data_IF_393562036259
#
_entry.id   IF_393562036259
#
_cell.length_a   1.000
_cell.length_b   1.000
_cell.length_c   1.000
_cell.angle_alpha   90.00
_cell.angle_beta   90.00
_cell.angle_gamma   90.00
#
_symmetry.space_group_name_H-M   'P 1'
#
loop_
_entity.id
_entity.type
_entity.pdbx_description
1 polymer ?
#
# COMPACT_ATOMS: atom_id res chain seq x y z
N UNK A 1 -15.63 -7.34 -10.49
CA UNK A 1 -14.08 -6.62 -10.17
C UNK A 1 -13.60 -7.22 -8.96
N UNK A 2 -12.28 -7.91 -8.91
CA UNK A 2 -12.32 -8.16 -7.52
C UNK A 2 -11.80 -7.27 -6.62
N UNK A 3 -12.85 -7.57 -5.64
CA UNK A 3 -12.74 -6.78 -4.00
C UNK A 3 -12.77 -7.29 -3.18
N UNK A 4 -11.38 -7.58 -2.05
CA UNK A 4 -11.87 -8.36 -0.67
C UNK A 4 -12.93 -8.84 0.05
N UNK A 5 -13.38 -9.49 0.45
CA UNK A 5 -14.57 -9.76 1.36
C UNK A 5 -14.20 -9.63 2.66
N UNK A 6 -13.05 -9.53 3.20
CA UNK A 6 -12.93 -8.82 4.61
C UNK A 6 -11.55 -8.26 4.06
N UNK A 7 -11.13 -7.04 4.72
CA UNK A 7 -10.05 -5.99 5.06
C UNK A 7 -10.28 -5.76 6.58
N UNK A 8 -8.72 -6.28 7.43
CA UNK A 8 -8.11 -5.93 8.57
C UNK A 8 -7.09 -5.03 8.63
N UNK A 9 -6.90 -4.49 9.71
CA UNK A 9 -5.78 -3.59 9.67
C UNK A 9 -5.25 -3.39 11.21
N UNK A 10 -3.78 -3.63 11.43
CA UNK A 10 -3.39 -2.58 12.80
C UNK A 10 -2.76 -1.16 12.44
N UNK A 11 -1.57 -1.11 13.05
CA UNK A 11 -1.12 -0.01 12.67
C UNK A 11 -0.04 0.37 11.36
N UNK A 12 0.75 -1.52 11.77
CA UNK A 12 2.16 -1.42 10.07
C UNK A 12 1.42 -2.71 9.49
N UNK A 13 0.34 -3.25 9.59
CA UNK A 13 -0.38 -4.54 8.55
C UNK A 13 -1.74 -3.97 7.98
N UNK A 14 -1.98 -3.94 6.51
CA UNK A 14 -3.23 -4.29 5.99
C UNK A 14 -2.94 -5.38 5.75
N UNK A 15 -4.36 -6.40 5.76
CA UNK A 15 -4.65 -8.01 5.39
C UNK A 15 -5.74 -7.77 4.49
N UNK A 16 -5.64 -8.10 3.47
CA UNK A 16 -6.81 -7.95 2.73
C UNK A 16 -7.62 -10.02 2.16
N UNK A 17 -8.48 -10.37 2.51
CA UNK A 17 -9.32 -11.61 2.22
C UNK A 17 -9.83 -11.14 0.93
N UNK A 18 -9.36 -11.97 -0.17
CA UNK A 18 -9.76 -12.46 -1.36
C UNK A 18 -11.33 -12.94 -1.31
N UNK A 19 -11.65 -13.12 -2.98
CA UNK A 19 -12.52 -14.41 -2.48
C UNK A 19 -11.89 -16.06 -3.20
N UNK A 20 -10.70 -15.89 -3.59
CA UNK A 20 -9.67 -17.78 -3.90
C UNK A 20 -8.69 -16.93 -3.25
N UNK A 21 -7.61 -17.87 -2.82
CA UNK A 21 -6.20 -17.54 -2.55
C UNK A 21 -5.83 -17.36 -1.12
N UNK A 22 -4.92 -16.95 -1.11
CA UNK A 22 -4.00 -17.07 0.88
C UNK A 22 -4.89 -15.36 0.41
N UNK A 23 -5.19 -14.96 2.23
CA UNK A 23 -4.89 -13.50 2.45
C UNK A 23 -3.39 -13.02 2.11
N UNK A 24 -3.46 -11.75 1.82
CA UNK A 24 -2.65 -10.96 1.09
C UNK A 24 -2.37 -10.27 2.34
N UNK A 25 -0.68 -9.90 2.73
CA UNK A 25 -0.72 -8.96 3.94
C UNK A 25 0.23 -7.87 3.31
N UNK A 26 0.39 -6.74 3.66
CA UNK A 26 0.67 -5.58 3.20
C UNK A 26 1.33 -4.80 4.31
N UNK A 27 2.58 -4.03 4.01
CA UNK A 27 2.73 -2.84 5.29
C UNK A 27 2.29 -1.47 4.63
N UNK A 28 1.80 -1.08 5.93
CA UNK A 28 1.85 0.46 6.23
C UNK A 28 3.07 1.52 5.14
N UNK A 29 3.76 0.90 5.36
CA UNK A 29 5.06 2.07 5.06
C UNK A 29 4.99 1.28 3.48
N UNK A 30 4.80 0.01 2.55
CA UNK A 30 5.24 -0.29 1.05
C UNK A 30 3.81 0.83 0.77
N UNK A 31 2.43 0.13 1.17
CA UNK A 31 1.20 1.07 0.84
C UNK A 31 1.54 2.73 0.52
N UNK A 32 2.55 3.54 1.80
CA UNK A 32 2.59 4.60 1.47
C UNK A 32 3.72 4.87 0.63
N UNK A 33 4.62 4.12 0.24
CA UNK A 33 5.61 4.27 -0.91
C UNK A 33 4.64 3.85 -1.98
N UNK A 34 4.07 3.21 -2.03
CA UNK A 34 3.19 2.96 -3.26
C UNK A 34 1.59 4.23 -3.44
N UNK A 35 1.37 5.04 -2.62
CA UNK A 35 0.50 6.09 -2.64
C UNK A 35 0.15 6.42 -3.79
N UNK A 36 -0.97 6.14 -4.40
CA UNK A 36 -1.49 6.41 -5.71
C UNK A 36 -1.66 8.06 -6.01
N UNK A 37 -1.75 8.67 -5.02
CA UNK A 37 -2.09 9.72 -5.26
C UNK A 37 -1.25 10.99 -6.78
N UNK A 38 -1.64 12.16 -7.02
CA UNK A 38 -0.98 12.56 -7.54
C UNK A 38 0.29 13.27 -7.96
N UNK A 39 0.34 13.59 -6.96
CA UNK A 39 2.02 14.22 -5.98
C UNK A 39 2.99 13.21 -5.66
N UNK A 40 2.26 12.00 -5.43
CA UNK A 40 3.12 10.41 -4.75
C UNK A 40 3.54 9.78 -6.31
N UNK A 41 2.28 10.33 -7.46
CA UNK A 41 3.08 9.43 -8.62
C UNK A 41 3.73 10.03 -9.18
N UNK A 42 3.94 11.48 -9.22
CA UNK A 42 4.44 12.60 -10.02
C UNK A 42 6.03 12.58 -9.28
N UNK A 43 6.04 12.46 -8.19
CA UNK A 43 7.47 12.36 -7.39
C UNK A 43 8.12 11.56 -7.65
N UNK A 44 7.36 9.85 -7.95
CA UNK A 44 8.00 8.92 -8.47
C UNK A 44 8.46 9.04 -9.72
N UNK A 45 7.59 9.08 -10.93
CA UNK A 45 7.79 9.65 -12.18
C UNK A 45 9.23 10.15 -12.30
N UNK A 46 8.97 11.57 -11.70
CA UNK A 46 10.29 12.59 -11.38
C UNK A 46 11.36 12.18 -10.75
N UNK A 47 11.73 10.40 -10.47
CA UNK A 47 13.09 9.97 -9.80
C UNK A 47 12.89 10.48 -8.57
N UNK A 48 12.39 11.45 -7.92
CA UNK A 48 12.18 11.89 -6.96
C UNK A 48 11.74 10.88 -5.37
N UNK A 49 12.95 10.91 -4.54
CA UNK A 49 12.85 10.07 -3.64
C UNK A 49 11.84 10.45 -3.01
N UNK A 50 10.92 9.53 -2.25
CA UNK A 50 9.67 9.35 -1.20
C UNK A 50 10.30 9.33 0.10
N UNK A 51 10.41 10.30 0.75
CA UNK A 51 11.12 10.45 2.42
C UNK A 51 9.88 9.89 3.45
N UNK A 52 9.73 8.40 3.74
CA UNK A 52 8.56 7.58 4.47
C UNK A 52 9.08 7.05 5.55
N UNK A 53 8.90 7.43 6.46
CA UNK A 53 9.27 7.21 7.90
C UNK A 53 8.87 5.72 7.99
N UNK A 54 10.07 4.98 8.65
CA UNK A 54 9.85 3.47 9.14
C UNK A 54 8.60 3.18 10.10
N UNK A 55 8.31 3.79 10.74
CA UNK A 55 6.82 3.94 11.99
C UNK A 55 5.56 4.47 11.01
N UNK A 56 5.78 4.86 9.95
CA UNK A 56 4.86 5.06 8.70
C UNK A 56 3.44 4.37 8.96
N UNK A 57 2.32 4.41 9.65
CA UNK A 57 0.99 3.52 10.04
C UNK A 57 -0.14 4.04 9.45
N UNK A 58 -1.03 3.54 9.14
CA UNK A 58 -2.44 3.34 8.55
C UNK A 58 -3.07 3.82 9.50
N UNK A 59 -3.77 5.17 10.06
CA UNK A 59 -4.86 5.09 10.91
C UNK A 59 -6.35 4.87 10.46
N UNK A 60 -6.52 5.22 9.57
CA UNK A 60 -8.23 5.07 8.59
C UNK A 60 -8.06 4.12 7.64
N UNK A 61 -9.47 3.32 6.94
CA UNK A 61 -9.74 3.11 5.59
C UNK A 61 -10.34 3.57 5.74
N UNK A 62 -11.14 4.24 4.70
CA UNK A 62 -12.39 5.30 4.09
C UNK A 62 -12.70 4.03 2.58
N UNK A 63 -13.88 3.71 2.83
CA UNK A 63 -14.31 2.75 1.66
C UNK A 63 -14.77 3.74 0.10
N UNK A 64 -13.79 3.70 -0.91
CA UNK A 64 -14.16 3.51 -2.26
C UNK A 64 -15.02 3.16 -3.13
N UNK A 65 -15.41 3.53 -4.60
CA UNK A 65 -16.55 2.47 -5.14
C UNK A 65 -15.87 1.85 -6.39
N UNK A 66 -14.42 1.91 -6.16
CA UNK A 66 -13.56 0.95 -6.73
C UNK A 66 -12.34 0.29 -6.06
N UNK A 67 -12.58 0.78 -4.81
CA UNK A 67 -10.76 0.43 -3.72
C UNK A 67 -11.05 1.00 -2.32
N UNK A 68 -10.20 1.34 -2.18
CA UNK A 68 -10.47 2.18 -0.59
C UNK A 68 -9.41 2.98 -0.39
N UNK A 69 -9.50 4.37 0.37
CA UNK A 69 -8.62 5.68 0.47
C UNK A 69 -7.62 5.18 1.85
N UNK A 70 -6.71 5.48 1.98
CA UNK A 70 -5.62 5.59 2.88
C UNK A 70 -5.10 6.62 3.57
N UNK A 71 -5.35 6.84 4.63
CA UNK A 71 -4.90 7.87 5.53
C UNK A 71 -3.87 7.28 6.40
N UNK A 72 -2.98 8.19 6.40
CA UNK A 72 -1.38 7.61 6.99
C UNK A 72 -1.39 8.43 7.86
N UNK A 73 -0.47 8.35 9.26
CA UNK A 73 0.51 8.81 10.23
C UNK A 73 1.19 10.49 9.85
N UNK A 74 1.68 10.11 8.62
CA UNK A 74 2.10 11.82 7.92
C UNK A 74 0.83 12.37 7.38
N UNK A 75 -0.20 12.57 7.42
CA UNK A 75 -1.43 13.52 7.36
C UNK A 75 -2.03 13.61 5.45
N UNK A 76 -1.00 12.19 4.63
CA UNK A 76 -1.31 11.71 3.38
C UNK A 76 -2.57 10.72 3.44
N UNK A 77 -3.60 11.41 3.32
CA UNK A 77 -4.71 11.19 2.96
C UNK A 77 -5.47 11.09 1.03
N UNK A 78 -5.00 11.45 0.33
CA UNK A 78 -5.30 11.52 -0.81
C UNK A 78 -5.43 10.49 -1.71
N UNK A 79 -4.62 9.51 -1.37
CA UNK A 79 -4.72 8.17 -2.54
C UNK A 79 -5.54 7.47 -2.27
N UNK A 80 -6.56 6.94 -3.43
CA UNK A 80 -7.66 6.30 -3.74
C UNK A 80 -6.73 4.82 -4.16
N UNK A 81 -6.78 4.04 -3.36
CA UNK A 81 -6.47 2.45 -3.78
C UNK A 81 -7.54 1.62 -4.93
N UNK A 82 -7.02 1.51 -5.74
CA UNK A 82 -7.64 0.64 -6.87
C UNK A 82 -7.68 -0.70 -6.15
N UNK A 83 -8.75 -1.65 -6.00
CA UNK A 83 -8.56 -2.91 -5.44
C UNK A 83 -7.22 -3.64 -6.69
N UNK A 84 -7.72 -3.52 -7.83
CA UNK A 84 -6.81 -3.87 -9.02
C UNK A 84 -5.34 -3.77 -8.48
N UNK A 85 -4.79 -2.81 -8.50
CA UNK A 85 -3.75 -2.26 -8.22
C UNK A 85 -3.31 -2.78 -6.98
N UNK A 86 -3.98 -2.72 -5.75
CA UNK A 86 -3.61 -3.38 -4.84
C UNK A 86 -3.29 -4.94 -4.40
N UNK A 87 -4.41 -5.13 -5.41
CA UNK A 87 -4.32 -6.73 -5.62
C UNK A 87 -3.06 -7.55 -6.40
N UNK A 88 -2.28 -6.61 -7.55
CA UNK A 88 -0.82 -6.88 -7.85
C UNK A 88 0.24 -5.93 -7.21
N UNK A 89 0.40 -6.17 -5.99
CA UNK A 89 1.21 -5.57 -4.78
C UNK A 89 1.80 -6.95 -4.57
N UNK A 90 2.84 -6.56 -4.06
CA UNK A 90 4.01 -7.58 -3.73
C UNK A 90 3.69 -7.89 -2.13
N UNK A 91 3.99 -9.41 -1.63
CA UNK A 91 3.66 -9.37 -0.06
C UNK A 91 5.02 -8.62 1.11
N UNK A 92 5.35 -8.22 1.82
CA UNK A 92 6.21 -8.04 2.75
C UNK A 92 7.47 -8.44 2.48
N UNK A 93 7.21 -9.98 2.22
CA UNK A 93 8.26 -11.07 2.71
C UNK A 93 9.10 -10.47 0.91
N UNK A 94 8.34 -10.89 0.00
CA UNK A 94 8.66 -10.01 -1.41
C UNK A 94 9.27 -8.50 -1.62
N UNK A 95 9.14 -7.61 -0.55
CA UNK A 95 9.36 -6.46 -0.70
C UNK A 95 10.90 -6.18 -0.19
N UNK A 96 11.32 -7.38 0.72
CA UNK A 96 12.34 -7.31 1.29
C UNK A 96 13.07 -7.74 0.48
N UNK A 97 13.39 -8.93 -0.54
CA UNK A 97 14.02 -9.36 -1.59
C UNK A 97 14.40 -8.20 -2.69
N UNK A 98 13.27 -7.29 -2.83
CA UNK A 98 13.36 -6.35 -3.89
C UNK A 98 14.56 -5.11 -3.65
N UNK A 99 14.92 -4.86 -2.62
CA UNK A 99 15.12 -3.83 -1.91
C UNK A 99 16.92 -4.24 -1.40
N UNK A 100 16.98 -5.27 -1.40
CA UNK A 100 18.44 -5.74 -1.74
C UNK A 100 19.36 -6.07 -3.26
N UNK A 101 19.58 -5.29 -3.82
CA UNK A 101 20.19 -6.03 -5.06
C UNK A 101 21.56 -6.37 -4.69
N UNK A 102 21.62 -7.59 -4.10
CA UNK A 102 23.22 -7.95 -4.28
C UNK A 102 23.55 -7.75 -5.36
N UNK A 103 24.92 -6.32 -5.21
CA UNK A 103 25.63 -6.41 -6.22
C UNK A 103 26.88 -7.04 -6.37
N UNK A 104 27.28 -8.25 -7.24
CA UNK A 104 28.17 -8.64 -7.76
C UNK A 104 29.22 -8.06 -8.56
#
# INVERSE_FOLDING_TARGET
MKSPRQIEFDAETLTLHWDEGPAQRLTSRALRMGCPCAECRRRRLDGTALDVSPDIVIREIRPAAYGMQLVFSDKHERGIFPWVYVAGLPEPAAQLQAAFPISS
#
